data_IF_266255028549
#
_entry.id   IF_266255028549
#
_cell.length_a   1.000
_cell.length_b   1.000
_cell.length_c   1.000
_cell.angle_alpha   90.00
_cell.angle_beta   90.00
_cell.angle_gamma   90.00
#
_symmetry.space_group_name_H-M   'P 1'
#
loop_
_entity.id
_entity.type
_entity.pdbx_description
1 polymer ?
#
# COMPACT_ATOMS: atom_id res chain seq x y z
N UNK A 1 -16.05 2.47 -17.86
CA UNK A 1 -14.98 3.00 -17.61
C UNK A 1 -14.73 2.64 -15.70
N UNK A 2 -15.73 2.76 -15.28
CA UNK A 2 -15.45 2.53 -13.70
C UNK A 2 -15.11 0.95 -13.57
N UNK A 3 -15.77 0.03 -14.04
CA UNK A 3 -15.28 -1.53 -14.02
C UNK A 3 -14.11 -1.83 -14.78
N UNK A 4 -13.67 -1.47 -15.84
CA UNK A 4 -12.26 -1.69 -16.46
C UNK A 4 -11.46 -0.94 -15.47
N UNK A 5 -11.58 0.19 -14.71
CA UNK A 5 -10.21 0.01 -13.91
C UNK A 5 -10.51 -0.52 -12.30
N UNK A 6 -11.61 -1.16 -12.23
CA UNK A 6 -11.61 -1.65 -11.12
C UNK A 6 -11.15 -2.89 -11.06
N UNK A 7 -11.59 -3.48 -12.44
CA UNK A 7 -10.83 -4.91 -12.77
C UNK A 7 -9.79 -4.75 -13.17
N UNK A 8 -8.93 -3.76 -13.33
CA UNK A 8 -7.54 -3.56 -13.59
C UNK A 8 -6.43 -3.47 -12.12
N UNK A 9 -7.88 -2.69 -11.36
CA UNK A 9 -6.90 -2.57 -9.90
C UNK A 9 -6.99 -3.81 -8.73
N UNK A 10 -7.78 -5.13 -9.27
CA UNK A 10 -8.08 -5.84 -8.57
C UNK A 10 -7.03 -6.85 -9.03
N UNK A 11 -7.19 -6.88 -10.44
CA UNK A 11 -6.14 -7.32 -11.23
C UNK A 11 -4.70 -7.59 -10.85
N UNK A 12 -4.06 -6.19 -10.72
CA UNK A 12 -3.10 -5.71 -10.05
C UNK A 12 -2.70 -6.08 -8.98
N UNK A 13 -3.85 -6.06 -8.02
CA UNK A 13 -3.84 -6.22 -6.24
C UNK A 13 -3.20 -7.54 -6.02
N UNK A 14 -4.33 -8.34 -6.50
CA UNK A 14 -4.26 -9.69 -6.20
C UNK A 14 -2.99 -10.49 -6.88
N UNK A 15 -2.81 -10.25 -8.42
CA UNK A 15 -1.87 -11.05 -9.12
C UNK A 15 -0.73 -10.54 -8.38
N UNK A 16 -0.46 -9.27 -7.97
CA UNK A 16 0.73 -8.60 -7.31
C UNK A 16 0.93 -9.42 -6.49
N UNK A 17 0.01 -9.57 -5.34
CA UNK A 17 0.38 -10.02 -3.68
C UNK A 17 0.40 -12.20 -4.09
N UNK A 18 -0.61 -12.54 -5.13
CA UNK A 18 -0.62 -13.59 -4.82
C UNK A 18 1.03 -14.28 -5.65
N UNK A 19 2.01 -13.51 -6.75
CA UNK A 19 3.28 -13.42 -7.70
C UNK A 19 4.60 -13.23 -6.69
N UNK A 20 4.11 -12.28 -5.34
CA UNK A 20 5.04 -12.33 -4.24
C UNK A 20 5.28 -13.21 -3.35
N UNK A 21 4.17 -14.32 -3.12
CA UNK A 21 4.39 -15.69 -2.85
C UNK A 21 4.75 -16.58 -3.63
N UNK A 22 4.59 -16.82 -4.49
CA UNK A 22 4.87 -17.88 -5.66
C UNK A 22 6.46 -18.11 -5.64
N UNK A 23 7.08 -19.07 -5.23
CA UNK A 23 8.35 -19.91 -5.56
C UNK A 23 8.54 -20.42 -7.16
N UNK A 24 7.29 -20.29 -7.98
CA UNK A 24 7.76 -19.88 -9.31
C UNK A 24 8.46 -19.22 -9.94
N UNK A 25 8.43 -17.83 -9.25
CA UNK A 25 9.00 -15.98 -10.07
C UNK A 25 10.11 -16.27 -9.45
N UNK A 26 11.17 -15.87 -10.08
CA UNK A 26 12.45 -15.45 -10.10
C UNK A 26 12.96 -14.32 -8.56
N UNK A 27 13.68 -14.90 -7.77
CA UNK A 27 14.21 -13.36 -6.79
C UNK A 27 14.07 -11.69 -7.50
N UNK A 28 14.99 -11.78 -8.61
CA UNK A 28 14.64 -10.35 -8.57
C UNK A 28 13.73 -9.54 -9.04
N UNK A 29 12.49 -10.56 -9.79
CA UNK A 29 11.23 -9.97 -10.35
C UNK A 29 10.44 -9.82 -9.27
N UNK A 30 10.15 -10.72 -8.36
CA UNK A 30 9.84 -10.61 -7.10
C UNK A 30 9.68 -9.36 -5.97
N UNK A 31 10.99 -9.09 -6.05
CA UNK A 31 11.49 -7.54 -5.55
C UNK A 31 10.95 -6.37 -6.72
N UNK A 32 10.93 -6.53 -7.70
CA UNK A 32 10.76 -5.33 -8.66
C UNK A 32 9.32 -5.23 -8.98
N UNK A 33 8.06 -6.37 -8.63
CA UNK A 33 6.75 -5.94 -8.26
C UNK A 33 6.56 -6.19 -6.72
N UNK A 34 7.22 -6.38 -5.90
CA UNK A 34 6.81 -5.22 -4.58
C UNK A 34 7.11 -3.85 -4.54
N UNK A 35 8.51 -3.71 -5.04
CA UNK A 35 8.99 -2.35 -4.77
C UNK A 35 7.61 -1.50 -5.24
N UNK A 36 7.09 -1.85 -6.23
CA UNK A 36 5.58 -1.34 -7.30
C UNK A 36 4.85 -1.26 -6.69
N UNK A 37 4.55 -2.46 -6.02
CA UNK A 37 3.32 -2.36 -4.99
C UNK A 37 3.50 -1.45 -3.87
N UNK A 38 4.62 -1.59 -2.88
CA UNK A 38 5.26 -0.56 -2.01
C UNK A 38 5.14 0.88 -2.78
N UNK A 39 5.50 1.20 -3.38
CA UNK A 39 5.13 2.45 -4.04
C UNK A 39 3.94 3.20 -4.19
N UNK A 40 3.08 2.34 -4.96
CA UNK A 40 1.86 2.54 -4.75
C UNK A 40 1.11 2.84 -3.48
N UNK A 41 1.07 2.22 -2.61
CA UNK A 41 0.95 2.41 -1.16
C UNK A 41 1.44 3.47 -0.75
N UNK A 42 2.66 4.02 -0.69
CA UNK A 42 3.14 4.88 -0.47
C UNK A 42 2.83 6.57 -1.16
N UNK A 43 2.16 6.39 -2.26
CA UNK A 43 1.87 7.19 -3.05
C UNK A 43 0.16 7.33 -2.42
N UNK A 44 -0.46 6.61 -2.46
CA UNK A 44 -1.98 6.88 -1.77
C UNK A 44 -1.97 7.24 -0.49
N UNK A 45 -1.03 6.36 0.60
CA UNK A 45 -0.89 7.51 1.89
C UNK A 45 -0.28 8.78 1.89
N UNK A 46 0.03 9.23 1.08
CA UNK A 46 0.67 10.74 0.96
C UNK A 46 0.11 11.27 0.25
N UNK A 47 -0.97 10.93 -0.65
CA UNK A 47 -2.27 11.92 -1.07
C UNK A 47 -3.27 12.15 -0.03
N UNK A 48 -3.44 11.14 0.79
CA UNK A 48 -4.29 10.89 1.70
C UNK A 48 -3.65 12.13 2.86
N UNK A 49 -2.57 12.48 3.09
CA UNK A 49 -2.00 13.06 4.11
C UNK A 49 -2.46 14.94 3.13
N UNK A 50 -1.65 14.46 2.04
CA UNK A 50 -1.74 15.78 1.12
C UNK A 50 -3.44 16.77 1.70
N UNK A 51 -4.75 15.93 1.07
CA UNK A 51 -5.91 15.81 1.40
C UNK A 51 -6.22 15.95 2.95
N UNK A 52 -6.04 15.68 3.61
CA UNK A 52 -5.89 16.33 5.29
C UNK A 52 -5.42 17.67 5.17
N UNK A 53 -4.14 17.76 4.75
CA UNK A 53 -3.57 19.19 5.07
C UNK A 53 -4.34 20.55 4.05
N UNK A 54 -5.03 20.31 2.64
CA UNK A 54 -6.37 20.65 2.45
C UNK A 54 -7.48 21.51 3.38
N UNK A 55 -7.84 19.96 3.70
CA UNK A 55 -8.96 20.16 4.41
C UNK A 55 -8.92 20.89 5.59
N UNK A 56 -7.67 21.15 6.13
CA UNK A 56 -7.63 21.69 7.00
C UNK A 56 -7.86 23.14 7.47
N UNK A 57 -7.44 23.94 6.08
CA UNK A 57 -8.03 24.64 5.92
C UNK A 57 -9.97 25.49 6.44
N UNK A 58 -10.49 23.95 6.08
CA UNK A 58 -12.03 24.43 6.13
C UNK A 58 -12.80 23.42 7.07
N UNK A 59 -12.14 22.59 7.52
CA UNK A 59 -12.86 21.71 9.16
C UNK A 59 -11.39 20.92 9.85
N UNK A 60 -11.13 21.58 10.89
CA UNK A 60 -10.37 21.10 11.63
C UNK A 60 -10.66 19.37 12.07
N UNK A 61 -12.20 19.36 12.27
CA UNK A 61 -12.19 17.87 12.56
C UNK A 61 -12.03 16.77 11.09
N UNK A 62 -12.21 17.32 10.17
CA UNK A 62 -12.33 16.87 8.74
C UNK A 62 -10.74 16.17 8.76
N UNK A 63 -9.65 17.15 9.14
CA UNK A 63 -8.48 17.14 8.84
C UNK A 63 -8.01 16.25 10.11
N UNK A 64 -8.54 15.83 11.14
CA UNK A 64 -8.54 15.06 12.45
C UNK A 64 -8.80 13.57 11.97
N UNK A 65 -9.77 13.51 11.10
CA UNK A 65 -10.63 12.26 10.64
C UNK A 65 -9.72 11.66 9.87
N UNK A 66 -8.93 12.47 8.66
CA UNK A 66 -8.75 11.95 7.63
C UNK A 66 -6.98 11.37 7.84
N UNK A 67 -6.29 12.34 8.62
CA UNK A 67 -4.55 12.35 9.58
C UNK A 67 -5.03 11.16 10.08
N UNK A 68 -5.63 10.76 11.33
CA UNK A 68 -5.92 9.86 12.11
C UNK A 68 -6.11 7.92 11.03
N UNK A 69 -6.63 8.72 10.02
CA UNK A 69 -6.49 7.41 9.02
C UNK A 69 -5.59 7.09 7.97
N UNK A 70 -5.40 8.36 7.71
CA UNK A 70 -3.48 7.74 7.10
C UNK A 70 -2.86 7.29 7.65
N UNK A 71 -2.61 7.75 9.17
CA UNK A 71 -1.72 7.47 10.35
C UNK A 71 -1.38 6.11 10.12
N UNK A 72 -3.18 5.68 10.51
CA UNK A 72 -3.22 4.24 10.35
C UNK A 72 -3.10 3.30 9.53
N UNK A 73 -3.29 3.35 8.50
CA UNK A 73 -2.85 2.84 7.19
C UNK A 73 -1.33 3.06 6.93
N UNK A 74 -0.87 4.04 7.64
CA UNK A 74 0.83 3.89 7.44
C UNK A 74 1.27 3.07 8.09
N UNK A 75 1.37 2.53 9.84
CA UNK A 75 1.56 1.86 10.60
C UNK A 75 0.98 0.43 10.39
N UNK A 76 -0.04 0.37 9.57
CA UNK A 76 -0.54 -0.95 9.10
C UNK A 76 0.26 -1.77 8.18
N UNK A 77 0.14 -0.55 7.08
CA UNK A 77 1.44 -1.40 6.06
C UNK A 77 3.07 -1.51 6.38
N UNK A 78 3.44 -0.96 7.42
CA UNK A 78 4.90 -1.09 7.63
C UNK A 78 4.29 -2.02 8.45
N UNK A 79 3.53 -2.29 9.45
CA UNK A 79 3.78 -3.94 10.15
C UNK A 79 3.91 -5.15 9.54
N UNK A 80 2.84 -5.30 8.65
CA UNK A 80 2.61 -6.13 7.53
C UNK A 80 3.85 -5.97 6.49
N UNK A 81 4.23 -5.29 6.01
CA UNK A 81 5.48 -4.96 5.21
C UNK A 81 6.97 -6.41 6.24
N UNK A 82 6.85 -5.76 7.36
CA UNK A 82 8.03 -6.12 8.03
C UNK A 82 7.28 -7.48 8.97
N UNK A 83 6.17 -7.85 8.95
CA UNK A 83 6.03 -9.54 9.05
C UNK A 83 6.27 -10.05 7.87
N UNK A 84 5.92 -10.22 7.12
CA UNK A 84 5.83 -10.79 5.72
C UNK A 84 7.43 -10.59 5.21
N UNK A 85 7.88 -9.89 4.99
CA UNK A 85 9.36 -9.64 4.39
C UNK A 85 10.75 -9.78 5.26
N UNK A 86 10.54 -8.91 6.21
CA UNK A 86 11.89 -9.07 7.10
C UNK A 86 11.67 -10.71 8.40
N UNK A 87 10.99 -10.60 8.82
CA UNK A 87 10.65 -11.97 9.66
C UNK A 87 10.89 -12.81 8.77
N UNK A 88 9.94 -13.16 7.97
CA UNK A 88 10.08 -14.37 7.05
C UNK A 88 11.23 -14.85 6.36
N UNK A 89 11.60 -13.98 5.65
CA UNK A 89 13.10 -14.09 5.36
C UNK A 89 14.12 -14.41 6.57
N UNK A 90 14.14 -14.02 7.65
CA UNK A 90 15.24 -14.51 8.79
C UNK A 90 15.07 -15.79 9.60
N UNK A 91 13.95 -16.45 9.66
CA UNK A 91 13.23 -17.97 9.63
C UNK A 91 13.32 -18.66 8.73
N UNK A 92 13.95 -18.46 7.44
CA UNK A 92 14.20 -19.34 6.24
C UNK A 92 16.07 -19.86 6.37
#
# INVERSE_FOLDING_TARGET
MEYLIEFILELAFESGLESTKSNKIPKPIRYIILGIIALFFIAIIGLMYLTAFLVLKESIIGFILIFLLATFMLISAIIRFRKEYLIKINNK
#
